data_IF_997703086707
#
_entry.id   IF_997703086707
#
_cell.length_a   1.000
_cell.length_b   1.000
_cell.length_c   1.000
_cell.angle_alpha   90.00
_cell.angle_beta   90.00
_cell.angle_gamma   90.00
#
_symmetry.space_group_name_H-M   'P 1'
#
loop_
_entity.id
_entity.type
_entity.pdbx_description
1 polymer ?
#
# COMPACT_ATOMS: atom_id res chain seq x y z
N UNK A 1 9.07 -33.10 10.26
CA UNK A 1 8.83 -33.00 9.36
C UNK A 1 8.13 -31.75 9.49
N UNK A 2 8.62 -30.60 7.98
CA UNK A 2 8.06 -29.45 8.19
C UNK A 2 6.66 -30.03 7.27
N UNK A 3 5.34 -29.29 8.13
CA UNK A 3 3.81 -29.12 7.24
C UNK A 3 3.84 -28.53 6.19
N UNK A 4 3.50 -29.30 5.26
CA UNK A 4 3.78 -28.73 3.40
C UNK A 4 2.10 -27.75 3.81
N UNK A 5 1.49 -27.58 4.62
CA UNK A 5 0.76 -26.62 4.79
C UNK A 5 1.56 -24.96 5.17
N UNK A 6 2.29 -25.25 6.55
CA UNK A 6 2.35 -23.81 6.45
C UNK A 6 3.83 -23.91 5.52
N UNK A 7 4.52 -24.30 4.90
CA UNK A 7 5.22 -23.68 3.85
C UNK A 7 4.15 -23.27 2.53
N UNK A 8 3.19 -23.51 2.28
CA UNK A 8 2.41 -22.94 1.21
C UNK A 8 2.03 -21.53 1.78
N UNK A 9 1.54 -21.40 3.36
CA UNK A 9 0.89 -20.29 4.06
C UNK A 9 2.27 -19.29 4.36
N UNK A 10 3.14 -19.58 4.74
CA UNK A 10 4.58 -19.39 4.55
C UNK A 10 5.02 -18.23 3.06
N UNK A 11 4.51 -19.29 1.88
CA UNK A 11 5.41 -18.86 0.84
C UNK A 11 4.10 -17.12 0.20
N UNK A 12 2.46 -17.74 0.64
CA UNK A 12 1.11 -16.94 0.43
C UNK A 12 2.35 -15.27 0.98
N UNK A 13 2.13 -15.71 2.38
CA UNK A 13 2.72 -14.26 2.65
C UNK A 13 4.03 -13.34 2.02
N UNK A 14 5.11 -14.88 1.86
CA UNK A 14 5.73 -13.87 1.22
C UNK A 14 6.01 -13.47 0.01
N UNK A 15 5.25 -13.65 -1.48
CA UNK A 15 4.54 -13.31 -2.13
C UNK A 15 3.84 -11.86 -2.01
N UNK A 16 3.01 -11.79 -0.80
CA UNK A 16 2.59 -10.64 -0.81
C UNK A 16 3.21 -9.39 -0.11
N UNK A 17 4.04 -9.77 0.64
CA UNK A 17 5.27 -9.07 1.48
C UNK A 17 6.32 -8.51 -0.08
N UNK A 18 6.65 -9.21 -0.50
CA UNK A 18 7.50 -8.88 -1.54
C UNK A 18 7.04 -7.89 -2.52
N UNK A 19 5.70 -7.91 -2.90
CA UNK A 19 4.78 -7.14 -3.74
C UNK A 19 4.76 -5.72 -3.13
N UNK A 20 4.38 -5.98 -1.75
CA UNK A 20 3.67 -4.56 -0.68
C UNK A 20 5.38 -3.73 -0.70
N UNK A 21 6.88 -4.67 -0.39
CA UNK A 21 7.96 -4.01 -0.27
C UNK A 21 8.62 -3.17 -1.69
N UNK A 22 8.09 -4.02 -3.07
CA UNK A 22 8.53 -3.57 -4.26
C UNK A 22 7.87 -1.89 -4.72
N UNK A 23 6.62 -2.04 -4.35
CA UNK A 23 5.59 -0.75 -4.31
C UNK A 23 6.13 0.20 -3.26
N UNK A 24 6.44 -0.73 -2.00
CA UNK A 24 7.11 0.50 -0.72
C UNK A 24 8.39 1.27 -1.02
N UNK A 25 9.41 0.69 -1.80
CA UNK A 25 10.55 1.10 -2.30
C UNK A 25 10.15 2.11 -3.82
N UNK A 26 8.96 2.01 -4.75
CA UNK A 26 9.23 2.42 -5.83
C UNK A 26 8.76 3.91 -4.97
N UNK A 27 7.28 3.73 -4.37
CA UNK A 27 7.02 5.45 -3.72
C UNK A 27 8.35 5.68 -3.06
N UNK A 28 9.41 5.25 -2.39
CA UNK A 28 10.21 6.14 -1.86
C UNK A 28 11.14 6.66 -2.79
N UNK A 29 11.66 5.96 -3.76
CA UNK A 29 12.54 6.50 -4.75
C UNK A 29 12.18 7.53 -5.46
N UNK A 30 10.64 7.94 -5.84
CA UNK A 30 9.96 8.62 -7.07
C UNK A 30 9.21 9.46 -5.97
N UNK A 31 9.29 9.42 -4.67
CA UNK A 31 8.77 10.31 -3.74
C UNK A 31 6.87 10.32 -4.09
N UNK A 32 6.39 9.48 -4.33
CA UNK A 32 5.19 8.94 -4.97
C UNK A 32 4.34 9.31 -4.05
N UNK A 33 4.30 9.11 -2.67
CA UNK A 33 3.51 9.62 -1.55
C UNK A 33 3.14 10.96 -1.44
N UNK A 34 4.17 11.77 -1.65
CA UNK A 34 4.34 13.50 -1.77
C UNK A 34 3.00 13.90 -2.79
N UNK A 35 2.93 13.39 -4.16
CA UNK A 35 2.53 13.39 -5.22
C UNK A 35 1.06 13.16 -5.11
N UNK A 36 0.76 11.87 -4.48
CA UNK A 36 -0.64 11.52 -4.15
C UNK A 36 -1.38 12.07 -3.15
N UNK A 37 -0.67 12.62 -2.09
CA UNK A 37 -1.45 12.98 -0.93
C UNK A 37 -1.46 14.92 -1.56
N UNK A 38 -1.04 15.45 -2.85
CA UNK A 38 -1.19 16.45 -2.84
C UNK A 38 -2.27 16.74 -4.07
N UNK A 39 -2.34 15.19 -4.87
CA UNK A 39 -3.33 15.08 -5.59
C UNK A 39 -4.55 15.30 -5.34
N UNK A 40 -4.67 14.13 -3.84
CA UNK A 40 -6.14 14.29 -2.73
C UNK A 40 -6.26 15.17 -2.74
N UNK A 41 -5.46 16.17 -1.79
CA UNK A 41 -5.90 17.63 -1.40
C UNK A 41 -6.54 18.35 -2.55
N UNK A 42 -5.75 18.69 -4.16
CA UNK A 42 -6.10 19.34 -4.99
C UNK A 42 -7.65 19.12 -5.36
N UNK A 43 -7.89 17.61 -5.34
CA UNK A 43 -9.41 17.30 -5.44
C UNK A 43 -10.12 17.76 -4.31
N UNK A 44 -10.22 17.23 -3.39
CA UNK A 44 -10.73 17.77 -2.08
C UNK A 44 -11.24 19.52 -2.11
N UNK A 45 -10.16 20.11 -2.25
CA UNK A 45 -10.35 21.42 -2.31
C UNK A 45 -11.29 22.26 -3.64
N UNK A 46 -10.61 21.42 -5.13
CA UNK A 46 -11.70 21.23 -6.44
C UNK A 46 -12.99 21.15 -5.65
N UNK A 47 -13.68 20.09 -5.23
CA UNK A 47 -14.46 19.92 -5.16
C UNK A 47 -15.48 20.69 -3.69
N UNK A 48 -14.59 21.15 -2.61
CA UNK A 48 -14.87 22.45 -1.92
C UNK A 48 -15.45 23.37 -2.78
N UNK A 49 -14.55 23.81 -3.80
CA UNK A 49 -14.83 25.39 -4.08
C UNK A 49 -16.10 25.30 -5.14
N UNK A 50 -16.24 23.96 -5.75
CA UNK A 50 -17.14 24.29 -6.52
C UNK A 50 -18.58 24.36 -5.78
N UNK A 51 -18.78 23.31 -4.99
CA UNK A 51 -19.93 23.33 -4.24
C UNK A 51 -19.90 24.82 -3.25
N UNK A 52 -19.57 25.67 -2.91
CA UNK A 52 -19.49 26.43 -2.30
C UNK A 52 -20.51 27.76 -3.16
N UNK A 53 -21.92 28.08 -2.08
CA UNK A 53 -22.95 28.30 -2.49
C UNK A 53 -23.05 29.92 -2.99
N UNK A 54 -23.37 30.19 -3.85
CA UNK A 54 -22.86 31.81 -4.06
C UNK A 54 -24.22 32.76 -3.67
N UNK A 55 -22.96 33.54 -2.43
CA UNK A 55 -23.28 34.50 -1.39
C UNK A 55 -21.99 35.94 -1.70
N UNK A 56 -22.69 37.19 -1.60
CA UNK A 56 -20.99 37.96 -1.51
C UNK A 56 -20.37 37.72 -0.79
N UNK A 57 -20.80 37.36 0.32
CA UNK A 57 -19.60 37.08 1.72
C UNK A 57 -18.78 35.63 1.08
N UNK A 58 -19.58 34.87 0.74
CA UNK A 58 -18.91 33.43 0.04
C UNK A 58 -17.66 33.65 -0.91
N UNK A 59 -18.06 35.24 -2.38
CA UNK A 59 -17.50 34.84 -2.83
C UNK A 59 -15.92 35.24 -2.86
N UNK A 60 -15.61 36.04 -2.27
CA UNK A 60 -14.16 36.62 -1.34
C UNK A 60 -13.72 35.22 -1.02
N UNK A 61 -14.18 34.39 -0.14
CA UNK A 61 -13.30 33.09 0.48
C UNK A 61 -13.31 32.03 -0.81
N UNK A 62 -14.16 32.27 -1.70
CA UNK A 62 -14.03 31.30 -3.15
C UNK A 62 -13.14 31.99 -3.81
N UNK A 63 -12.49 32.95 -3.95
CA UNK A 63 -11.59 33.41 -4.72
C UNK A 63 -10.23 33.35 -3.91
N UNK A 64 -10.41 33.63 -2.65
CA UNK A 64 -8.71 32.99 -1.97
C UNK A 64 -8.77 31.46 -2.10
N UNK A 65 -9.91 30.51 -2.10
CA UNK A 65 -9.49 29.16 -2.80
C UNK A 65 -9.38 29.06 -3.64
N UNK A 66 -9.92 29.27 -4.99
CA UNK A 66 -9.96 29.37 -5.83
C UNK A 66 -7.96 29.99 -6.14
N UNK A 67 -7.37 30.30 -5.39
CA UNK A 67 -5.81 30.81 -5.49
C UNK A 67 -4.90 29.86 -5.00
N UNK A 68 -5.79 29.48 -4.09
CA UNK A 68 -4.35 28.28 -3.26
C UNK A 68 -4.68 27.24 -3.93
N UNK A 69 -6.09 26.50 -4.56
CA UNK A 69 -6.18 25.83 -5.80
C UNK A 69 -5.00 25.84 -6.92
N UNK A 70 -5.21 26.83 -7.64
CA UNK A 70 -3.99 27.43 -8.77
C UNK A 70 -2.68 27.12 -8.20
N UNK A 71 -1.84 27.35 -7.11
CA UNK A 71 -1.18 27.44 -6.37
C UNK A 71 -0.65 25.34 -5.78
N UNK A 72 -1.53 24.81 -5.63
CA UNK A 72 -1.52 23.57 -5.41
C UNK A 72 -1.49 23.19 -6.69
N UNK A 73 -2.20 23.04 -7.56
CA UNK A 73 -1.53 22.41 -9.39
C UNK A 73 -0.90 23.03 -9.93
N UNK A 74 -0.35 23.92 -9.28
CA UNK A 74 1.29 24.82 -10.04
C UNK A 74 2.43 23.73 -9.41
N UNK A 75 2.29 23.47 -7.54
CA UNK A 75 3.36 22.55 -7.36
C UNK A 75 3.16 21.16 -7.62
N UNK A 76 1.51 20.55 -8.21
CA UNK A 76 1.67 19.26 -8.29
C UNK A 76 2.16 18.91 -9.76
N UNK A 77 1.96 19.92 -10.95
CA UNK A 77 2.51 20.45 -11.99
C UNK A 77 4.17 20.28 -11.93
N UNK A 78 5.04 21.14 -10.93
CA UNK A 78 6.54 20.77 -10.83
C UNK A 78 6.66 19.64 -9.95
N UNK A 79 5.92 18.75 -9.51
CA UNK A 79 6.32 17.32 -8.77
C UNK A 79 5.86 16.37 -9.62
N UNK A 80 4.56 16.40 -10.14
CA UNK A 80 4.25 15.46 -11.45
C UNK A 80 5.23 15.26 -12.69
N UNK A 81 6.64 14.69 -12.55
CA UNK A 81 7.84 14.74 -13.33
C UNK A 81 7.06 13.13 -14.40
N UNK A 82 7.45 13.00 -15.90
CA UNK A 82 7.24 11.52 -15.94
C UNK A 82 8.07 10.45 -15.73
N UNK A 83 8.72 10.38 -14.52
CA UNK A 83 9.44 9.77 -14.11
C UNK A 83 8.24 8.81 -12.81
N UNK A 84 7.94 10.10 -11.71
CA UNK A 84 7.22 9.84 -10.93
C UNK A 84 5.60 9.46 -11.71
N UNK A 85 5.35 10.03 -12.54
CA UNK A 85 3.89 9.07 -13.37
C UNK A 85 4.20 7.41 -13.54
N UNK A 86 4.77 7.43 -14.09
CA UNK A 86 5.56 6.13 -13.96
C UNK A 86 5.34 5.55 -13.10
N UNK A 87 6.09 5.91 -11.82
CA UNK A 87 5.82 4.98 -10.28
C UNK A 87 4.62 4.96 -9.73
N UNK A 88 3.60 6.32 -10.31
CA UNK A 88 2.09 6.02 -9.97
C UNK A 88 1.73 4.78 -10.63
N UNK A 89 1.69 4.69 -11.64
CA UNK A 89 1.32 3.42 -12.78
C UNK A 89 1.42 1.91 -12.12
N UNK A 90 3.41 2.04 -11.86
CA UNK A 90 3.64 0.86 -11.12
C UNK A 90 3.30 0.28 -9.97
N UNK A 91 2.78 1.38 -9.15
CA UNK A 91 2.51 1.08 -7.63
C UNK A 91 0.83 0.46 -7.88
N UNK A 92 -0.01 1.14 -8.86
CA UNK A 92 -1.42 0.70 -9.34
C UNK A 92 -1.12 -0.94 -9.50
N UNK A 93 0.02 -1.19 -10.92
CA UNK A 93 0.13 -2.34 -11.26
C UNK A 93 0.39 -3.54 -10.12
N UNK A 94 1.21 -3.01 -9.17
CA UNK A 94 1.70 -4.43 -8.37
C UNK A 94 0.39 -4.46 -7.54
N UNK A 95 -0.51 -3.16 -7.36
CA UNK A 95 -1.70 -3.65 -6.72
C UNK A 95 -2.93 -4.55 -7.50
N UNK A 96 -2.96 -3.89 -8.40
CA UNK A 96 -3.27 -5.16 -9.65
C UNK A 96 -2.94 -6.85 -9.53
N UNK A 97 -1.64 -6.79 -10.06
CA UNK A 97 -1.15 -8.19 -9.65
C UNK A 97 -0.62 -8.96 -8.38
N UNK A 98 -0.68 -7.71 -7.24
CA UNK A 98 -1.33 -8.69 -5.85
C UNK A 98 -2.53 -8.82 -6.01
N UNK A 99 -4.09 -8.64 -6.32
CA UNK A 99 -4.84 -9.11 -6.45
C UNK A 99 -4.87 -10.64 -7.64
N UNK A 100 -4.61 -10.29 -8.45
CA UNK A 100 -4.30 -11.69 -9.52
C UNK A 100 -3.92 -12.56 -8.88
N UNK A 101 -2.63 -12.42 -8.07
CA UNK A 101 -2.28 -13.27 -7.24
C UNK A 101 -2.84 -14.24 -6.08
N UNK A 102 -3.58 -13.11 -5.73
CA UNK A 102 -4.52 -13.74 -4.35
C UNK A 102 -5.90 -14.36 -5.17
N UNK A 103 -6.49 -14.29 -6.33
CA UNK A 103 -7.32 -14.78 -6.87
C UNK A 103 -6.77 -16.22 -7.07
N UNK A 104 -5.77 -16.54 -7.85
CA UNK A 104 -4.80 -17.42 -8.27
C UNK A 104 -4.99 -18.37 -7.56
N UNK A 105 -4.24 -17.90 -5.75
CA UNK A 105 -4.01 -18.44 -4.97
C UNK A 105 -5.13 -19.38 -4.43
N UNK A 106 -6.26 -17.95 -4.04
CA UNK A 106 -8.02 -18.96 -3.87
C UNK A 106 -8.46 -20.09 -4.73
N UNK A 107 -7.81 -20.05 -6.14
CA UNK A 107 -8.61 -20.95 -7.13
C UNK A 107 -8.09 -22.47 -6.72
N UNK A 108 -6.34 -21.83 -6.72
CA UNK A 108 -5.26 -23.46 -6.47
C UNK A 108 -5.79 -23.80 -5.16
N UNK A 109 -5.95 -23.39 -3.84
CA UNK A 109 -6.14 -24.11 -2.81
C UNK A 109 -7.31 -24.17 -2.30
N UNK A 110 -8.58 -24.08 -3.07
CA UNK A 110 -9.87 -24.19 -2.99
C UNK A 110 -10.21 -25.18 -2.31
N UNK A 111 -11.16 -25.50 -1.32
CA UNK A 111 -11.43 -26.55 -0.86
C UNK A 111 -10.17 -27.82 0.01
N UNK A 112 -8.95 -27.21 0.22
CA UNK A 112 -8.26 -27.88 1.17
C UNK A 112 -7.67 -26.35 1.95
N UNK A 113 -7.55 -27.28 3.68
CA UNK A 113 -6.93 -26.86 4.45
C UNK A 113 -5.72 -26.16 4.50
N UNK A 114 -5.07 -24.93 5.06
CA UNK A 114 -3.67 -24.38 4.95
C UNK A 114 -2.82 -25.23 5.60
N UNK A 115 -3.44 -25.40 6.65
CA UNK A 115 -2.81 -25.88 8.43
C UNK A 115 -3.92 -26.03 9.74
N UNK A 116 -4.10 -26.87 10.07
CA UNK A 116 -4.72 -26.67 11.33
C UNK A 116 -3.73 -25.70 12.69
N UNK A 117 -4.29 -25.01 13.74
CA UNK A 117 -3.83 -24.89 14.78
C UNK A 117 -5.17 -25.29 15.96
N UNK A 118 -4.90 -25.38 16.89
CA UNK A 118 -5.71 -25.65 17.90
C UNK A 118 -6.45 -24.91 18.58
N UNK A 119 -7.69 -25.87 18.50
CA UNK A 119 -9.24 -25.39 18.72
C UNK A 119 -8.90 -23.90 20.07
N UNK A 120 -8.28 -24.02 20.77
CA UNK A 120 -8.40 -23.18 22.23
C UNK A 120 -7.72 -21.61 21.86
N UNK A 121 -6.60 -22.22 20.76
CA UNK A 121 -5.75 -20.79 20.32
C UNK A 121 -7.38 -19.81 19.60
N UNK A 122 -7.96 -20.54 18.56
CA UNK A 122 -8.87 -20.13 17.11
C UNK A 122 -10.32 -19.93 17.63
N UNK A 123 -10.82 -19.87 18.96
CA UNK A 123 -12.23 -19.90 19.68
C UNK A 123 -11.88 -18.16 19.87
N UNK A 124 -12.93 -17.50 19.53
CA UNK A 124 -14.42 -17.74 18.37
C UNK A 124 -14.07 -17.70 16.82
N UNK A 125 -12.93 -17.30 16.58
CA UNK A 125 -12.79 -17.09 15.02
C UNK A 125 -12.86 -18.51 14.21
N UNK A 126 -12.34 -19.47 14.51
CA UNK A 126 -12.39 -20.78 14.46
C UNK A 126 -13.55 -20.87 12.91
N UNK A 127 -14.56 -20.59 12.85
CA UNK A 127 -15.32 -21.16 11.65
C UNK A 127 -15.65 -19.65 10.95
N UNK A 128 -14.98 -18.53 11.21
CA UNK A 128 -14.24 -17.68 10.30
C UNK A 128 -13.18 -18.24 9.43
N UNK A 129 -12.01 -18.81 9.93
CA UNK A 129 -10.62 -19.21 9.79
C UNK A 129 -10.75 -20.81 9.02
N UNK A 130 -12.37 -20.96 8.66
CA UNK A 130 -12.31 -22.18 8.19
C UNK A 130 -13.23 -22.23 6.51
N UNK A 131 -13.71 -20.71 6.30
CA UNK A 131 -14.15 -20.29 5.21
C UNK A 131 -13.41 -20.28 4.26
N UNK A 132 -13.83 -20.79 3.04
CA UNK A 132 -15.52 -21.12 2.61
C UNK A 132 -16.18 -22.42 3.47
N UNK A 133 -15.20 -23.43 3.67
CA UNK A 133 -16.00 -24.68 4.47
C UNK A 133 -16.35 -25.13 5.92
N UNK A 134 -16.71 -23.61 6.64
CA UNK A 134 -16.53 -24.08 7.64
C UNK A 134 -17.52 -24.31 8.88
N UNK A 135 -18.76 -25.28 7.83
CA UNK A 135 -19.41 -26.38 8.81
C UNK A 135 -18.45 -27.75 8.42
N UNK A 136 -18.11 -27.82 7.40
CA UNK A 136 -17.07 -29.45 7.06
C UNK A 136 -15.55 -29.23 7.74
N UNK A 137 -15.31 -28.49 7.86
CA UNK A 137 -13.64 -28.56 8.31
C UNK A 137 -13.69 -28.24 10.12
N UNK A 138 -12.67 -29.39 10.43
CA UNK A 138 -12.65 -29.16 12.11
C UNK A 138 -12.02 -28.10 12.37
N UNK A 139 -12.38 -27.88 14.06
CA UNK A 139 -12.39 -26.54 14.45
C UNK A 139 -10.94 -26.55 14.88
N UNK A 140 -10.29 -25.87 14.14
CA UNK A 140 -9.29 -25.39 13.97
C UNK A 140 -8.13 -25.29 12.50
N UNK A 141 -8.48 -25.71 11.53
CA UNK A 141 -8.41 -25.59 10.08
C UNK A 141 -8.95 -23.96 9.23
N UNK A 142 -7.71 -23.71 9.24
CA UNK A 142 -7.47 -22.36 8.38
C UNK A 142 -7.86 -22.14 6.81
N UNK A 143 -8.08 -21.67 6.04
CA UNK A 143 -8.36 -21.56 4.71
C UNK A 143 -8.02 -21.13 4.03
N UNK A 144 -7.75 -21.11 2.96
CA UNK A 144 -6.88 -19.91 1.79
C UNK A 144 -7.78 -18.85 2.11
N UNK A 145 -9.18 -18.34 1.84
CA UNK A 145 -9.21 -16.70 2.03
C UNK A 145 -9.31 -16.01 3.29
N UNK A 146 -9.45 -16.35 4.86
CA UNK A 146 -8.77 -15.53 5.48
C UNK A 146 -7.35 -15.93 6.01
N UNK A 147 -6.86 -17.20 5.49
CA UNK A 147 -5.01 -16.74 5.69
C UNK A 147 -4.97 -15.42 4.47
N UNK A 148 -5.31 -15.37 3.05
CA UNK A 148 -5.08 -14.33 2.33
C UNK A 148 -5.30 -12.82 2.94
N UNK A 149 -6.41 -12.61 3.37
CA UNK A 149 -7.30 -11.40 4.10
C UNK A 149 -5.83 -10.83 4.84
N UNK A 150 -5.52 -11.81 6.01
CA UNK A 150 -4.53 -11.52 7.56
C UNK A 150 -2.97 -10.90 6.14
N UNK A 151 -3.12 -12.02 4.98
CA UNK A 151 -1.58 -12.01 4.67
C UNK A 151 -1.67 -10.70 3.79
N UNK A 152 -2.73 -9.86 3.47
CA UNK A 152 -2.89 -8.75 2.49
C UNK A 152 -2.89 -7.51 3.40
N UNK A 153 -3.56 -7.63 4.40
CA UNK A 153 -3.26 -6.76 5.99
C UNK A 153 -1.73 -6.94 6.71
N UNK A 154 -1.08 -7.86 6.92
CA UNK A 154 -0.18 -8.28 7.56
C UNK A 154 0.84 -7.81 6.48
N UNK A 155 0.91 -7.49 5.59
CA UNK A 155 2.08 -7.37 4.51
C UNK A 155 2.14 -5.84 4.51
N UNK A 156 1.07 -4.99 4.56
CA UNK A 156 0.78 -3.50 4.54
C UNK A 156 1.62 -3.03 5.80
N UNK A 157 0.46 -3.40 6.68
CA UNK A 157 0.75 -3.03 8.14
C UNK A 157 2.76 -3.37 8.45
N UNK A 158 3.44 -4.43 7.92
CA UNK A 158 5.16 -4.91 8.65
C UNK A 158 5.74 -3.78 7.39
N UNK A 159 4.91 -3.12 6.14
CA UNK A 159 6.06 -2.56 5.27
C UNK A 159 5.64 -1.13 5.82
N UNK A 160 4.24 -0.52 6.34
CA UNK A 160 4.31 0.66 6.97
C UNK A 160 4.66 0.88 8.17
N UNK A 161 4.54 -0.12 8.72
CA UNK A 161 5.19 -0.28 10.58
C UNK A 161 6.75 -0.73 10.88
N UNK A 162 7.12 -1.11 10.05
CA UNK A 162 8.58 -1.76 10.33
C UNK A 162 9.37 -1.39 9.67
N UNK A 163 9.42 -1.45 8.20
CA UNK A 163 10.38 -0.98 6.94
C UNK A 163 9.90 0.59 6.55
N UNK A 164 8.82 1.14 6.93
CA UNK A 164 9.03 2.64 6.26
C UNK A 164 10.14 3.31 7.92
N UNK A 165 10.21 3.05 9.13
CA UNK A 165 10.92 3.87 9.65
C UNK A 165 12.30 3.28 9.73
N UNK A 166 12.91 1.79 9.39
CA UNK A 166 13.67 1.52 9.42
C UNK A 166 14.76 1.87 8.22
N UNK A 167 13.94 2.15 6.92
CA UNK A 167 14.26 3.03 6.13
C UNK A 167 14.66 4.27 6.00
N UNK A 168 13.95 5.11 6.62
CA UNK A 168 14.45 6.56 7.07
C UNK A 168 15.21 6.40 7.50
N UNK A 169 15.75 5.67 8.55
CA UNK A 169 16.86 5.64 9.74
C UNK A 169 17.90 5.18 8.89
N UNK A 170 18.02 4.52 7.50
CA UNK A 170 19.00 3.63 7.18
C UNK A 170 19.19 5.04 6.05
N UNK A 171 18.48 5.89 5.88
CA UNK A 171 19.02 6.71 4.78
C UNK A 171 19.63 8.09 5.48
N UNK A 172 18.91 8.41 6.78
CA UNK A 172 19.71 9.44 7.43
C UNK A 172 20.63 8.77 7.93
N UNK A 173 21.19 7.34 7.97
CA UNK A 173 22.11 7.10 8.25
C UNK A 173 23.41 7.22 7.58
N UNK A 174 22.96 6.99 6.21
CA UNK A 174 23.85 7.16 4.70
C UNK A 174 24.53 8.48 4.23
N UNK A 175 23.09 9.13 4.91
CA UNK A 175 23.47 10.98 4.20
C UNK A 175 24.42 11.59 5.39
N UNK A 176 23.86 10.86 6.52
CA UNK A 176 25.73 11.31 7.67
C UNK A 176 26.94 10.57 7.73
N UNK A 177 26.77 9.38 6.78
CA UNK A 177 28.09 8.68 6.37
C UNK A 177 28.82 9.06 5.49
N UNK A 178 28.02 9.19 4.46
CA UNK A 178 28.05 9.47 2.62
C UNK A 178 28.10 10.91 2.50
N UNK A 179 28.65 12.38 2.80
CA UNK A 179 28.33 13.25 2.32
C UNK A 179 28.48 13.27 0.72
N UNK A 180 27.11 12.77 0.22
CA UNK A 180 26.96 12.92 -1.61
C UNK A 180 26.47 11.50 -1.93
N UNK A 181 26.19 10.81 -1.15
CA UNK A 181 25.24 9.58 -2.10
C UNK A 181 23.40 10.61 -2.31
N UNK A 182 23.28 11.27 -1.90
CA UNK A 182 21.93 11.71 -2.35
C UNK A 182 22.26 12.66 -3.92
N UNK A 183 23.32 12.76 -3.88
CA UNK A 183 23.63 13.76 -5.25
C UNK A 183 23.45 12.89 -6.59
N UNK A 184 23.78 11.48 -5.95
CA UNK A 184 24.26 10.34 -7.45
C UNK A 184 22.46 9.38 -7.46
N UNK A 185 21.65 10.16 -6.58
CA UNK A 185 20.08 9.31 -7.28
C UNK A 185 19.72 10.66 -7.11
N UNK A 186 19.59 11.62 -6.88
CA UNK A 186 19.06 12.65 -7.50
C UNK A 186 20.13 13.69 -8.58
N UNK A 187 20.07 13.10 -9.79
CA UNK A 187 21.02 13.71 -10.93
C UNK A 187 20.28 15.11 -10.82
N UNK A 188 20.78 15.84 -10.58
CA UNK A 188 20.96 17.35 -10.84
C UNK A 188 21.62 17.56 -12.06
N UNK A 189 21.12 17.51 -13.58
CA UNK A 189 21.73 18.21 -14.38
C UNK A 189 22.37 19.46 -14.58
N UNK A 190 23.96 19.83 -13.99
CA UNK A 190 24.43 20.98 -14.15
C UNK A 190 24.00 21.56 -15.35
N UNK A 191 23.74 23.22 -14.91
CA UNK A 191 23.60 24.26 -16.07
C UNK A 191 24.72 24.36 -15.52
#
# INVERSE_FOLDING_TARGET
>A
MVDTGILRAGFILGVFMLLDLSKYWISQLFGTRAVWVLQQDVRALRHHVNNSSVSPRSAGHRHARERLLRDKERQLFELTTPSTRRALFYGHYLSVLKGICGFVISVTFWGEPLFSVKRTSVWPLGRWLAVPHGHEWEAGAVGVAPWLVLSAAASTAICDGVVGPAMEFAMKRLDRGSGGFLDLIGGRSPR
#
